data_IF_487605800386
#
_entry.id   IF_487605800386
#
_cell.length_a   1.000
_cell.length_b   1.000
_cell.length_c   1.000
_cell.angle_alpha   90.00
_cell.angle_beta   90.00
_cell.angle_gamma   90.00
#
_symmetry.space_group_name_H-M   'P 1'
#
loop_
_entity.id
_entity.type
_entity.pdbx_description
1 polymer ?
#
# COMPACT_ATOMS: atom_id res chain seq x y z
N UNK A 1 19.94 12.27 -18.05
CA UNK A 1 18.71 11.21 -18.05
C UNK A 1 17.14 12.36 -18.26
N UNK A 2 17.31 12.75 -20.18
CA UNK A 2 16.20 12.80 -20.05
C UNK A 2 15.29 11.92 -20.28
N UNK A 3 14.42 11.41 -19.81
CA UNK A 3 13.07 10.86 -19.47
C UNK A 3 12.10 11.87 -20.34
N UNK A 4 12.00 11.03 -21.06
CA UNK A 4 10.51 12.16 -22.15
C UNK A 4 10.16 12.75 -21.59
N UNK A 5 9.66 13.80 -21.12
CA UNK A 5 8.45 14.25 -20.39
C UNK A 5 6.99 14.27 -20.57
N UNK A 6 6.86 13.64 -21.64
CA UNK A 6 5.22 12.79 -22.01
C UNK A 6 5.55 11.79 -21.71
N UNK A 7 6.42 11.03 -21.47
CA UNK A 7 6.64 9.19 -21.18
C UNK A 7 6.53 9.67 -19.44
N UNK A 8 7.01 9.99 -18.93
CA UNK A 8 7.09 10.84 -16.98
C UNK A 8 5.45 11.48 -16.91
N UNK A 9 4.83 11.97 -18.00
CA UNK A 9 3.78 12.35 -17.73
C UNK A 9 2.78 11.07 -17.80
N UNK A 10 2.89 10.35 -19.10
CA UNK A 10 2.01 9.23 -19.03
C UNK A 10 2.11 8.14 -17.59
N UNK A 11 3.38 8.00 -17.11
CA UNK A 11 3.44 7.00 -16.14
C UNK A 11 2.79 7.25 -15.09
N UNK A 12 3.04 8.89 -14.75
CA UNK A 12 2.51 9.49 -12.88
C UNK A 12 0.55 9.26 -13.74
N UNK A 13 0.31 9.42 -14.95
CA UNK A 13 -1.06 9.39 -14.90
C UNK A 13 -1.58 8.10 -14.97
N UNK A 14 -0.89 6.78 -15.19
CA UNK A 14 -1.33 5.98 -15.01
C UNK A 14 -1.06 5.03 -13.60
N UNK A 15 -0.45 6.03 -13.25
CA UNK A 15 0.34 4.77 -11.96
C UNK A 15 -0.52 5.67 -10.36
N UNK A 16 -1.47 7.06 -11.06
CA UNK A 16 -2.10 7.67 -10.09
C UNK A 16 -3.71 7.36 -10.46
N UNK A 17 -4.47 6.56 -11.38
CA UNK A 17 -5.47 6.08 -11.78
C UNK A 17 -6.00 5.87 -10.69
N UNK A 18 -5.55 3.90 -10.47
CA UNK A 18 -6.01 3.16 -9.78
C UNK A 18 -6.43 3.73 -8.00
N UNK A 19 -5.84 4.76 -7.89
CA UNK A 19 -6.23 5.41 -6.40
C UNK A 19 -7.83 5.78 -6.17
N UNK A 20 -8.02 6.33 -7.47
CA UNK A 20 -9.57 7.11 -7.78
C UNK A 20 -10.65 6.10 -7.88
N UNK A 21 -9.87 4.42 -7.99
CA UNK A 21 -11.11 3.52 -8.42
C UNK A 21 -11.70 3.44 -6.76
N UNK A 22 -13.51 3.05 -6.93
CA UNK A 22 -13.63 2.29 -5.31
C UNK A 22 -13.13 0.88 -5.21
N UNK A 23 -13.07 0.81 -3.97
CA UNK A 23 -12.54 -1.13 -4.02
C UNK A 23 -13.52 -1.77 -4.51
N UNK A 24 -14.61 -1.70 -4.51
CA UNK A 24 -15.51 -2.37 -4.72
C UNK A 24 -15.36 -3.00 -6.51
N UNK A 25 -14.88 -1.69 -7.03
CA UNK A 25 -14.33 -1.90 -8.56
C UNK A 25 -13.05 -3.14 -8.41
N UNK A 26 -12.16 -2.68 -7.51
CA UNK A 26 -10.91 -2.90 -7.79
C UNK A 26 -11.05 -4.52 -7.22
N UNK A 27 -11.67 -4.78 -6.25
CA UNK A 27 -12.06 -6.31 -5.95
C UNK A 27 -12.78 -7.05 -7.11
N UNK A 28 -13.65 -6.34 -7.68
CA UNK A 28 -14.18 -7.00 -9.03
C UNK A 28 -13.28 -7.21 -10.28
N UNK A 29 -12.89 -6.17 -10.27
CA UNK A 29 -11.46 -6.23 -11.37
C UNK A 29 -10.07 -7.16 -11.29
N UNK A 30 -10.20 -7.91 -9.38
CA UNK A 30 -9.27 -8.73 -9.28
C UNK A 30 -9.98 -10.49 -9.00
N UNK A 31 -11.07 -10.19 -8.90
CA UNK A 31 -12.02 -11.34 -9.33
C UNK A 31 -12.22 -12.00 -10.85
N UNK A 32 -12.47 -11.05 -11.76
CA UNK A 32 -12.27 -11.28 -13.21
C UNK A 32 -11.44 -11.93 -13.39
N UNK A 33 -10.37 -11.21 -13.38
CA UNK A 33 -8.67 -11.54 -13.27
C UNK A 33 -8.59 -12.40 -13.56
N UNK A 34 -8.13 -13.09 -11.87
CA UNK A 34 -7.41 -13.82 -11.61
C UNK A 34 -8.99 -15.34 -11.32
N UNK A 35 -9.94 -15.16 -11.92
CA UNK A 35 -11.43 -16.48 -12.20
C UNK A 35 -10.18 -17.34 -12.97
N UNK A 36 -10.89 -18.83 -12.60
CA UNK A 36 -10.72 -19.99 -13.08
C UNK A 36 -10.92 -20.37 -14.61
N UNK A 37 -10.42 -20.70 -15.48
CA UNK A 37 -10.63 -20.83 -16.58
C UNK A 37 -9.95 -19.84 -17.71
N UNK A 38 -10.53 -20.25 -18.68
CA UNK A 38 -10.13 -18.91 -19.78
C UNK A 38 -10.95 -17.65 -19.79
N UNK A 39 -12.08 -17.47 -18.34
CA UNK A 39 -12.34 -16.68 -18.41
C UNK A 39 -11.57 -15.41 -17.95
N UNK A 40 -10.69 -15.97 -17.00
CA UNK A 40 -9.42 -14.91 -15.76
C UNK A 40 -8.51 -14.77 -17.33
N UNK A 41 -8.23 -13.17 -17.12
CA UNK A 41 -6.55 -13.07 -18.02
C UNK A 41 -5.52 -14.10 -17.56
N UNK A 42 -5.49 -13.86 -16.23
CA UNK A 42 -3.99 -15.13 -15.62
C UNK A 42 -4.14 -16.33 -15.98
N UNK A 43 -5.22 -16.91 -15.48
CA UNK A 43 -5.23 -18.16 -16.20
C UNK A 43 -5.10 -18.33 -17.45
N UNK A 44 -5.99 -17.63 -18.82
CA UNK A 44 -5.86 -17.79 -19.81
C UNK A 44 -4.34 -17.83 -20.34
N UNK A 45 -3.36 -17.10 -19.85
CA UNK A 45 -2.16 -16.74 -20.27
C UNK A 45 -1.49 -18.07 -19.70
N UNK A 46 -1.45 -18.63 -18.70
CA UNK A 46 -0.95 -19.51 -17.89
C UNK A 46 -1.27 -21.32 -18.62
N UNK A 47 -2.34 -21.08 -18.99
CA UNK A 47 -2.63 -22.41 -19.48
C UNK A 47 -2.26 -22.17 -20.92
N UNK A 48 -2.22 -20.97 -21.96
CA UNK A 48 -1.90 -21.25 -23.18
C UNK A 48 -0.74 -21.23 -23.37
N UNK A 49 1.01 -20.22 -22.41
CA UNK A 49 1.83 -20.32 -22.61
C UNK A 49 2.37 -21.47 -22.01
N UNK A 50 2.19 -21.77 -20.90
CA UNK A 50 2.97 -22.41 -19.61
C UNK A 50 2.44 -24.15 -19.83
N UNK A 51 1.27 -24.29 -20.51
CA UNK A 51 0.18 -25.38 -20.05
C UNK A 51 -0.25 -25.77 -18.52
N UNK A 52 -0.46 -24.89 -18.08
CA UNK A 52 -0.20 -24.98 -16.57
C UNK A 52 -1.92 -24.99 -16.36
N UNK A 53 -2.38 -26.11 -15.71
CA UNK A 53 -3.88 -26.08 -15.09
C UNK A 53 -4.28 -24.71 -13.87
N UNK A 54 -5.64 -24.73 -14.48
CA UNK A 54 -6.46 -23.41 -14.08
C UNK A 54 -6.21 -23.50 -12.49
N UNK A 55 -5.50 -21.80 -12.11
CA UNK A 55 -5.78 -22.16 -10.32
C UNK A 55 -7.30 -21.39 -10.08
N UNK A 56 -7.51 -21.61 -8.76
CA UNK A 56 -8.57 -21.05 -8.24
C UNK A 56 -8.15 -19.62 -7.63
N UNK A 57 -7.29 -19.24 -7.76
CA UNK A 57 -6.16 -18.12 -7.15
C UNK A 57 -7.24 -17.56 -5.90
N UNK A 58 -8.59 -16.99 -6.43
CA UNK A 58 -9.30 -16.26 -4.58
C UNK A 58 -9.98 -17.51 -3.53
N UNK A 59 -9.82 -18.64 -4.06
CA UNK A 59 -10.18 -19.72 -3.39
C UNK A 59 -9.24 -20.51 -2.47
N UNK A 60 -7.80 -19.63 -2.82
CA UNK A 60 -6.97 -20.59 -2.62
C UNK A 60 -5.87 -19.43 -1.39
N UNK A 61 -5.96 -20.40 -0.05
CA UNK A 61 -5.63 -19.38 1.31
C UNK A 61 -4.11 -18.99 1.25
N UNK A 62 -3.20 -19.54 0.14
CA UNK A 62 -1.87 -19.61 -0.22
C UNK A 62 -1.78 -18.06 -0.89
N UNK A 63 -2.42 -17.68 -1.55
CA UNK A 63 -2.19 -16.79 -2.42
C UNK A 63 -2.79 -15.23 -1.69
N UNK A 64 -4.31 -15.42 -1.22
CA UNK A 64 -5.06 -14.26 -0.89
C UNK A 64 -4.23 -13.11 -0.12
N UNK A 65 -3.14 -13.59 0.70
CA UNK A 65 -2.33 -11.99 1.51
C UNK A 65 -1.89 -11.36 0.48
N UNK A 66 -0.88 -12.32 -0.48
CA UNK A 66 -0.33 -11.94 -1.72
C UNK A 66 -0.81 -10.76 -2.54
N UNK A 67 -2.24 -11.71 -3.07
CA UNK A 67 -3.28 -10.86 -4.26
C UNK A 67 -3.44 -9.70 -3.44
N UNK A 68 -3.90 -9.13 -1.61
CA UNK A 68 -4.52 -8.79 -1.03
C UNK A 68 -3.34 -7.23 -0.93
N UNK A 69 -2.04 -7.75 -0.78
CA UNK A 69 -0.99 -6.88 -0.63
C UNK A 69 -0.62 -6.20 -2.14
N UNK A 70 -0.74 -6.76 -3.19
CA UNK A 70 -0.45 -6.25 -4.21
C UNK A 70 -1.93 -5.64 -5.08
N UNK A 71 -2.88 -5.62 -4.22
CA UNK A 71 -4.29 -4.91 -4.83
C UNK A 71 -3.91 -3.56 -4.16
N UNK A 72 -3.38 -4.10 -2.95
CA UNK A 72 -2.96 -2.10 -2.30
C UNK A 72 -1.72 -1.33 -2.80
N UNK A 73 -0.60 -1.99 -3.03
CA UNK A 73 0.45 -1.43 -3.66
C UNK A 73 -0.45 -0.86 -4.91
N UNK A 74 -0.77 -1.42 -5.98
CA UNK A 74 -1.21 -1.35 -7.17
C UNK A 74 -2.37 -0.24 -7.09
N UNK A 75 -3.05 -0.19 -6.00
CA UNK A 75 -4.20 1.28 -5.90
C UNK A 75 -3.13 2.45 -5.20
N UNK A 76 -2.67 2.34 -4.45
CA UNK A 76 -1.90 2.75 -3.30
C UNK A 76 -0.58 3.93 -3.92
N UNK A 77 0.75 3.26 -4.73
CA UNK A 77 1.78 2.93 -4.99
C UNK A 77 1.63 4.76 -5.71
N UNK A 78 0.74 5.25 -6.48
CA UNK A 78 0.76 6.02 -7.73
C UNK A 78 0.88 7.92 -6.22
N UNK A 79 -0.53 7.30 -5.60
CA UNK A 79 -0.70 8.67 -4.72
C UNK A 79 0.29 8.79 -3.83
N UNK A 80 0.62 7.93 -3.10
CA UNK A 80 2.27 7.86 -2.07
C UNK A 80 3.41 8.26 -2.82
N UNK A 81 3.36 8.03 -3.76
CA UNK A 81 4.66 8.70 -5.00
C UNK A 81 4.98 10.50 -4.64
N UNK A 82 3.16 10.84 -4.85
CA UNK A 82 3.59 12.40 -5.39
C UNK A 82 3.97 13.33 -4.07
N UNK A 83 4.33 12.84 -2.76
CA UNK A 83 4.68 13.35 -1.73
C UNK A 83 6.31 13.13 -1.84
N UNK A 84 6.43 12.22 -2.54
CA UNK A 84 7.75 11.97 -2.01
C UNK A 84 8.28 12.82 -3.47
N UNK A 85 7.60 12.74 -4.64
CA UNK A 85 8.05 13.42 -5.97
C UNK A 85 8.17 14.95 -5.94
N UNK A 86 7.18 15.34 -5.29
CA UNK A 86 7.27 17.15 -4.14
C UNK A 86 8.14 17.36 -4.02
N UNK A 87 8.80 16.41 -2.85
CA UNK A 87 10.05 16.63 -2.08
C UNK A 87 11.22 16.68 -2.93
N UNK A 88 11.28 15.62 -3.74
CA UNK A 88 12.13 15.29 -4.77
C UNK A 88 12.57 17.19 -5.89
N UNK A 89 11.36 17.52 -6.03
CA UNK A 89 11.26 18.46 -6.82
C UNK A 89 12.07 19.70 -5.93
N UNK A 90 11.67 19.74 -4.81
CA UNK A 90 12.25 21.01 -3.48
C UNK A 90 13.70 20.83 -3.78
N UNK A 91 14.44 19.62 -4.04
CA UNK A 91 15.57 19.40 -3.76
C UNK A 91 16.39 20.38 -4.43
N UNK A 92 17.49 21.30 -3.87
CA UNK A 92 18.73 22.15 -4.84
C UNK A 92 19.92 21.15 -6.47
N UNK A 93 19.35 21.58 -7.33
CA UNK A 93 19.99 20.62 -8.61
C UNK A 93 21.18 20.91 -8.21
N UNK A 94 21.92 21.70 -7.68
CA UNK A 94 23.49 21.99 -7.95
C UNK A 94 24.22 20.83 -6.44
N UNK A 95 23.42 20.56 -5.71
CA UNK A 95 24.02 19.17 -5.28
C UNK A 95 24.62 18.13 -6.29
N UNK A 96 23.56 18.00 -7.37
CA UNK A 96 23.51 16.40 -8.15
C UNK A 96 25.08 17.47 -8.76
N UNK A 97 24.98 18.35 -9.35
CA UNK A 97 25.80 19.09 -10.42
C UNK A 97 27.03 18.68 -9.23
N UNK A 98 27.31 19.32 -8.53
CA UNK A 98 28.28 18.67 -7.39
C UNK A 98 29.00 17.52 -7.47
N UNK A 99 28.11 16.65 -7.08
CA UNK A 99 28.33 15.56 -7.01
C UNK A 99 28.82 14.76 -8.41
N UNK A 100 28.34 15.07 -9.34
CA UNK A 100 29.14 14.43 -10.62
C UNK A 100 30.31 14.90 -11.12
N UNK A 101 30.50 16.11 -10.78
CA UNK A 101 32.02 16.94 -11.25
C UNK A 101 33.12 16.04 -10.22
N UNK A 102 32.53 15.50 -8.88
CA UNK A 102 33.36 14.52 -8.21
C UNK A 102 33.27 13.52 -8.28
N UNK A 103 32.93 12.86 -9.75
CA UNK A 103 32.69 11.42 -10.28
C UNK A 103 31.56 10.64 -9.44
N UNK A 104 30.49 11.16 -8.92
CA UNK A 104 29.75 9.82 -7.79
C UNK A 104 28.64 9.69 -9.08
N UNK A 105 28.62 8.18 -9.43
CA UNK A 105 27.48 7.22 -9.82
C UNK A 105 25.99 7.85 -9.29
N UNK A 106 25.10 7.73 -10.27
CA UNK A 106 24.03 7.64 -9.83
C UNK A 106 23.60 6.72 -8.54
N UNK A 107 23.93 5.23 -7.95
CA UNK A 107 23.47 5.06 -7.16
C UNK A 107 23.97 5.67 -5.76
N UNK A 108 25.44 6.11 -5.96
CA UNK A 108 26.29 7.05 -4.92
C UNK A 108 24.91 8.28 -4.66
N UNK A 109 25.16 9.18 -5.84
CA UNK A 109 23.99 10.43 -5.62
C UNK A 109 22.21 9.73 -4.68
N UNK A 110 21.67 8.80 -5.18
CA UNK A 110 20.05 8.16 -4.66
C UNK A 110 20.52 7.74 -2.99
N UNK A 111 21.84 7.44 -2.49
CA UNK A 111 22.05 6.89 -1.52
C UNK A 111 22.38 8.19 -0.43
N UNK A 112 23.53 9.01 -0.74
CA UNK A 112 24.43 10.29 -0.04
C UNK A 112 23.44 11.43 -0.18
N UNK A 113 22.17 12.18 -1.33
CA UNK A 113 21.59 13.12 -1.36
C UNK A 113 20.56 12.91 -1.51
N UNK A 114 19.43 12.12 -2.73
CA UNK A 114 17.83 11.80 -2.22
C UNK A 114 17.73 11.37 -1.30
N UNK A 115 18.37 10.07 -0.85
CA UNK A 115 17.62 9.21 0.21
C UNK A 115 17.94 10.54 1.76
N UNK A 116 18.49 10.88 2.04
CA UNK A 116 19.15 11.73 3.00
C UNK A 116 18.08 13.01 2.96
N UNK A 117 17.52 13.68 1.77
CA UNK A 117 16.77 14.22 1.71
C UNK A 117 15.69 13.94 1.85
N UNK A 118 15.12 12.55 1.46
CA UNK A 118 13.47 12.13 1.76
C UNK A 118 13.45 12.08 3.08
N UNK A 119 14.54 11.45 3.79
CA UNK A 119 14.75 11.02 5.35
C UNK A 119 13.00 11.63 6.03
N UNK A 120 13.13 13.41 6.18
CA UNK A 120 12.08 13.71 7.00
C UNK A 120 10.12 13.70 6.80
N UNK A 121 10.89 13.15 5.37
CA UNK A 121 8.90 12.90 4.34
C UNK A 121 8.89 11.33 4.53
N UNK A 122 10.04 10.36 4.73
CA UNK A 122 9.50 9.08 4.86
C UNK A 122 9.24 8.90 6.62
N UNK A 123 9.95 9.49 7.07
CA UNK A 123 9.37 9.30 8.73
C UNK A 123 8.08 9.83 8.84
N UNK A 124 8.04 10.83 8.51
CA UNK A 124 6.49 11.36 9.08
C UNK A 124 5.40 10.36 8.01
N UNK A 125 5.36 9.96 7.06
CA UNK A 125 4.35 8.70 6.18
C UNK A 125 4.76 7.48 7.41
N UNK A 126 6.22 7.54 7.72
CA UNK A 126 5.91 6.07 8.14
C UNK A 126 5.27 6.33 9.62
N UNK A 127 5.61 7.14 10.60
CA UNK A 127 4.47 7.60 11.50
C UNK A 127 3.51 7.40 11.47
N UNK A 128 2.80 8.11 10.81
CA UNK A 128 1.21 8.24 10.11
C UNK A 128 0.34 6.41 9.77
N UNK A 129 1.30 6.13 9.09
CA UNK A 129 1.07 4.79 8.68
C UNK A 129 1.00 3.46 10.07
N UNK A 130 1.78 3.71 10.58
CA UNK A 130 2.05 2.96 12.00
C UNK A 130 0.59 2.82 12.67
N UNK A 131 0.54 4.34 12.88
CA UNK A 131 -0.79 4.63 13.81
C UNK A 131 -2.04 3.72 13.31
N UNK A 132 -2.08 3.68 12.20
CA UNK A 132 -3.29 3.27 11.42
C UNK A 132 -3.23 1.79 11.37
N UNK A 133 -2.24 1.10 12.27
CA UNK A 133 -1.82 -0.46 11.74
C UNK A 133 -3.19 -1.40 11.84
N UNK A 134 -3.79 -0.71 13.41
CA UNK A 134 -4.77 -1.91 14.18
C UNK A 134 -6.27 -1.47 13.36
N UNK A 135 -6.18 -0.20 12.58
CA UNK A 135 -7.92 -0.38 12.00
C UNK A 135 -7.58 -0.23 10.10
N UNK A 136 -6.73 -1.26 9.48
CA UNK A 136 -5.93 -1.71 8.58
C UNK A 136 -6.93 -2.55 7.54
N UNK A 137 -7.85 -1.92 6.38
CA UNK A 137 -8.00 -2.63 5.31
C UNK A 137 -9.15 -3.03 5.39
N UNK A 138 -10.13 -2.98 6.23
CA UNK A 138 -11.52 -3.21 6.34
C UNK A 138 -12.43 -3.37 4.99
N UNK A 139 -12.85 -2.59 4.09
CA UNK A 139 -13.11 -2.66 2.52
C UNK A 139 -12.69 -3.67 1.94
N UNK A 140 -11.46 -3.34 1.92
CA UNK A 140 -10.83 -4.30 0.96
C UNK A 140 -10.50 -5.58 1.25
N UNK A 141 -10.09 -5.97 2.19
CA UNK A 141 -10.58 -7.45 2.73
C UNK A 141 -11.93 -8.07 2.88
N UNK A 142 -12.93 -6.87 3.38
CA UNK A 142 -14.40 -7.41 3.59
C UNK A 142 -15.28 -7.66 1.65
N UNK A 143 -14.26 -7.31 0.94
CA UNK A 143 -14.55 -7.16 -0.37
C UNK A 143 -14.15 -8.27 -1.19
N UNK A 144 -12.26 -8.85 -0.55
CA UNK A 144 -12.08 -9.71 -1.77
C UNK A 144 -12.33 -10.96 -0.56
N UNK A 145 -12.35 -11.52 0.85
CA UNK A 145 -12.35 -11.93 1.52
C UNK A 145 -14.09 -13.18 0.67
N UNK A 146 -13.86 -14.44 0.80
CA UNK A 146 -15.06 -15.19 0.72
C UNK A 146 -14.85 -16.74 1.93
N UNK A 147 -15.91 -17.40 2.01
CA UNK A 147 -16.00 -18.52 2.51
C UNK A 147 -14.31 -19.40 3.09
N UNK A 148 -13.73 -19.91 1.67
CA UNK A 148 -12.54 -20.52 1.38
C UNK A 148 -11.59 -19.97 1.79
N UNK A 149 -11.53 -18.67 1.90
CA UNK A 149 -10.60 -18.01 2.18
C UNK A 149 -10.37 -17.14 3.99
N UNK A 150 -11.61 -17.20 4.40
CA UNK A 150 -11.55 -16.82 5.70
C UNK A 150 -11.15 -16.71 6.88
N UNK A 151 -10.09 -17.93 7.34
CA UNK A 151 -9.07 -18.49 7.95
C UNK A 151 -8.07 -17.04 7.95
N UNK A 152 -7.55 -16.85 6.86
CA UNK A 152 -6.31 -16.06 6.50
C UNK A 152 -6.78 -14.30 5.57
N UNK A 153 -7.73 -14.49 5.55
CA UNK A 153 -8.34 -13.20 5.34
C UNK A 153 -9.49 -12.36 6.34
N UNK A 154 -10.04 -12.98 7.51
CA UNK A 154 -10.65 -12.58 8.67
C UNK A 154 -9.73 -11.21 9.55
N UNK A 155 -9.97 -10.09 9.92
CA UNK A 155 -8.91 -9.21 10.59
C UNK A 155 -9.92 -8.78 11.70
N UNK A 156 -9.43 -7.94 12.52
CA UNK A 156 -10.27 -7.33 13.42
C UNK A 156 -11.38 -6.62 12.94
N UNK A 157 -11.50 -5.72 12.10
CA UNK A 157 -12.19 -4.91 11.36
C UNK A 157 -13.07 -5.37 10.52
N UNK A 158 -13.19 -6.76 10.64
CA UNK A 158 -13.99 -7.50 9.46
C UNK A 158 -14.70 -8.25 10.63
N UNK A 159 -14.16 -8.58 11.52
CA UNK A 159 -14.69 -9.66 12.99
C UNK A 159 -15.75 -8.56 13.45
N UNK A 160 -14.95 -7.25 13.44
CA UNK A 160 -15.88 -6.43 14.57
C UNK A 160 -17.41 -6.02 13.28
N UNK A 161 -17.19 -6.01 12.25
CA UNK A 161 -18.44 -5.93 11.20
C UNK A 161 -18.94 -7.11 11.75
N UNK A 162 -18.70 -8.16 11.23
CA UNK A 162 -19.99 -9.34 11.21
C UNK A 162 -20.15 -9.61 12.41
N UNK A 163 -19.55 -9.40 14.16
CA UNK A 163 -19.91 -9.34 15.02
C UNK A 163 -20.92 -8.14 15.77
N UNK A 164 -20.50 -7.28 14.99
CA UNK A 164 -21.46 -5.85 15.72
C UNK A 164 -22.75 -5.49 14.89
N UNK A 165 -22.51 -5.85 13.33
CA UNK A 165 -23.56 -5.09 12.94
C UNK A 165 -24.35 -6.29 12.48
N UNK A 166 -23.91 -7.94 11.91
CA UNK A 166 -24.87 -8.88 11.43
C UNK A 166 -25.53 -9.33 12.92
N UNK A 167 -24.85 -9.27 14.38
CA UNK A 167 -25.29 -10.06 15.53
C UNK A 167 -25.79 -8.95 16.28
N UNK A 168 -25.91 -8.12 16.04
CA UNK A 168 -25.93 -6.71 16.90
C UNK A 168 -25.57 -6.71 18.06
N UNK A 169 -24.30 -7.17 18.26
CA UNK A 169 -23.16 -7.18 19.50
C UNK A 169 -22.73 -5.84 19.64
N UNK A 170 -23.96 -4.51 19.67
CA UNK A 170 -22.78 -3.27 19.78
C UNK A 170 -21.96 -2.41 20.24
N UNK A 171 -22.17 -3.21 21.64
CA UNK A 171 -21.61 -2.93 23.33
C UNK A 171 -20.12 -3.39 22.94
N UNK A 172 -19.83 -4.61 22.65
CA UNK A 172 -19.41 -5.33 22.43
C UNK A 172 -17.87 -4.65 21.26
N UNK A 173 -18.31 -4.11 20.10
CA UNK A 173 -17.64 -3.40 19.13
C UNK A 173 -17.11 -2.54 19.56
N UNK A 174 -18.41 -1.58 19.75
CA UNK A 174 -17.43 -0.50 20.45
C UNK A 174 -16.57 -0.11 21.25
N UNK A 175 -16.35 -1.33 22.35
CA UNK A 175 -15.35 -1.59 23.24
C UNK A 175 -14.05 -1.88 22.34
N UNK A 176 -13.90 -2.91 21.57
CA UNK A 176 -12.91 -3.33 20.52
C UNK A 176 -12.56 -2.13 19.43
N UNK A 177 -13.25 -1.04 18.99
CA UNK A 177 -12.97 -0.12 18.44
C UNK A 177 -12.36 1.25 19.65
N UNK A 178 -12.98 1.42 20.22
CA UNK A 178 -11.67 2.24 21.53
C UNK A 178 -10.67 1.86 21.80
N UNK A 179 -10.37 0.51 22.01
CA UNK A 179 -9.28 -0.03 22.16
C UNK A 179 -8.38 -0.13 21.19
N UNK A 180 -9.14 -0.49 19.90
CA UNK A 180 -8.01 -0.23 18.75
C UNK A 180 -7.57 1.44 18.53
N UNK A 181 -8.31 2.47 18.97
CA UNK A 181 -8.22 3.90 18.65
C UNK A 181 -7.17 4.18 20.08
N UNK A 182 -7.13 3.79 21.42
CA UNK A 182 -5.71 3.84 21.94
C UNK A 182 -4.75 3.50 21.72
N UNK A 183 -5.07 1.94 20.90
CA UNK A 183 -3.07 1.20 20.89
C UNK A 183 -3.20 1.78 19.82
N UNK A 184 -3.28 2.36 18.94
CA UNK A 184 -3.55 3.38 17.62
C UNK A 184 -2.71 4.97 18.23
N UNK A 185 -2.75 5.31 19.00
CA UNK A 185 -2.75 6.40 19.40
C UNK A 185 -1.20 6.33 20.56
N UNK A 186 -1.25 5.53 21.34
CA UNK A 186 0.28 5.01 21.92
C UNK A 186 1.40 4.44 20.87
N UNK A 187 0.95 3.88 20.04
CA UNK A 187 1.82 3.79 18.59
C UNK A 187 2.06 5.08 17.99
N UNK A 188 0.83 6.00 18.05
CA UNK A 188 1.68 6.99 17.31
C UNK A 188 2.31 8.08 18.31
N UNK A 189 2.78 8.02 19.32
CA UNK A 189 3.39 9.19 20.06
C UNK A 189 4.39 7.87 20.16
N UNK A 190 4.77 6.77 20.26
CA UNK A 190 5.64 5.90 20.27
C UNK A 190 6.60 6.21 19.15
N UNK A 191 6.24 6.00 18.06
CA UNK A 191 6.16 6.41 16.91
C UNK A 191 7.41 7.73 16.51
N UNK A 192 6.47 8.91 16.54
CA UNK A 192 6.66 9.65 16.60
C UNK A 192 7.69 10.63 17.76
N UNK A 193 8.03 9.87 18.89
CA UNK A 193 9.14 10.03 20.09
C UNK A 193 9.99 9.26 19.03
N UNK A 194 10.37 8.47 18.52
CA UNK A 194 11.40 7.57 18.22
C UNK A 194 11.63 8.50 16.54
N UNK A 195 10.94 8.60 15.92
CA UNK A 195 11.44 9.23 14.39
C UNK A 195 12.19 10.87 15.49
N UNK A 196 11.58 11.74 16.41
CA UNK A 196 12.24 12.89 16.86
C UNK A 196 13.96 12.39 17.04
N UNK A 197 13.94 10.69 18.18
CA UNK A 197 15.58 10.85 18.22
C UNK A 197 16.00 10.81 17.50
N UNK A 198 15.91 9.58 16.13
CA UNK A 198 16.91 9.02 15.46
C UNK A 198 16.80 9.88 14.36
N UNK A 199 16.03 10.59 13.59
CA UNK A 199 15.96 11.47 12.40
C UNK A 199 15.83 13.19 12.45
N UNK A 200 15.76 13.61 14.21
CA UNK A 200 15.64 14.90 14.35
C UNK A 200 14.54 15.74 14.03
N UNK A 201 13.65 15.04 13.12
CA UNK A 201 12.29 15.31 12.93
C UNK A 201 11.01 14.57 13.69
N UNK A 202 10.03 15.31 13.74
CA UNK A 202 8.62 14.77 14.18
C UNK A 202 7.56 15.69 13.75
N UNK A 203 6.25 14.60 13.76
CA UNK A 203 4.86 15.42 13.90
C UNK A 203 5.40 16.77 14.32
N UNK A 204 5.45 16.98 15.55
CA UNK A 204 5.42 17.86 16.54
C UNK A 204 6.59 18.03 17.45
#
# INVERSE_FOLDING_TARGET
EMMNRHMKKIIQTISYLPHFLSWIIVAGIFYQMLSPGQTGIINGYLVKLFGIESIYFMAEQKYFVGITVFAEIWKSVGWSAILYFATLAGIDPTLYEVSYIDGASRSRQILHITLPSLMPVISLMLVLKISTIFTIGFERLFLLQNPLVLSVSEVISTYVYRVGLLKSQFSFTTAIGLTQSILGFLLLLGSNKLSKKLMGTGLY
#
